data_IF_378920324388
#
_entry.id   IF_378920324388
#
_cell.length_a   1.000
_cell.length_b   1.000
_cell.length_c   1.000
_cell.angle_alpha   90.00
_cell.angle_beta   90.00
_cell.angle_gamma   90.00
#
_symmetry.space_group_name_H-M   'P 1'
#
loop_
_entity.id
_entity.type
_entity.pdbx_description
1 polymer ?
#
# COMPACT_ATOMS: atom_id res chain seq x y z
N UNK A 1 9.65 -1.85 -13.28
CA UNK A 1 9.08 -1.85 -12.00
C UNK A 1 8.25 -3.40 -12.12
N UNK A 2 8.23 -4.11 -10.84
CA UNK A 2 7.41 -5.21 -10.69
C UNK A 2 6.94 -4.57 -9.63
N UNK A 3 5.54 -4.28 -10.43
CA UNK A 3 4.20 -3.96 -9.61
C UNK A 3 3.66 -4.71 -8.54
N UNK A 4 3.77 -6.27 -8.38
CA UNK A 4 3.09 -7.23 -7.45
C UNK A 4 4.39 -7.13 -6.55
N UNK A 5 5.68 -7.17 -6.62
CA UNK A 5 6.90 -6.81 -5.83
C UNK A 5 6.63 -5.74 -4.68
N UNK A 6 6.58 -4.72 -5.50
CA UNK A 6 6.09 -3.48 -5.27
C UNK A 6 5.04 -3.60 -3.81
N UNK A 7 3.88 -4.22 -4.29
CA UNK A 7 2.78 -3.79 -3.81
C UNK A 7 3.15 -5.12 -2.22
N UNK A 8 4.10 -6.21 -2.33
CA UNK A 8 4.29 -6.87 -1.42
C UNK A 8 5.41 -6.44 -0.36
N UNK A 9 6.18 -5.42 -1.10
CA UNK A 9 7.30 -5.08 -0.44
C UNK A 9 6.66 -3.92 0.97
N UNK A 10 5.52 -3.44 0.69
CA UNK A 10 4.53 -2.29 0.81
C UNK A 10 3.70 -3.16 2.15
N UNK A 11 3.00 -4.04 1.46
CA UNK A 11 2.54 -5.12 2.49
C UNK A 11 3.29 -5.23 3.85
N UNK A 12 4.54 -6.11 3.40
CA UNK A 12 5.49 -6.90 4.40
C UNK A 12 5.89 -5.32 5.32
N UNK A 13 6.09 -4.24 4.97
CA UNK A 13 6.87 -3.01 5.93
C UNK A 13 5.32 -2.16 6.24
N UNK A 14 4.61 -2.46 6.55
CA UNK A 14 2.95 -1.95 7.24
C UNK A 14 2.27 -2.50 7.99
N UNK A 15 2.79 -4.01 8.61
CA UNK A 15 1.96 -5.20 9.07
C UNK A 15 1.40 -5.98 8.40
N UNK A 16 1.56 -5.95 7.16
CA UNK A 16 0.92 -7.32 6.13
C UNK A 16 -0.51 -6.93 5.94
N UNK A 17 -1.19 -7.70 5.74
CA UNK A 17 -2.47 -7.58 5.16
C UNK A 17 -3.45 -7.41 6.37
N UNK A 18 -3.12 -8.22 7.49
CA UNK A 18 -3.70 -8.00 9.26
C UNK A 18 -4.03 -6.58 9.44
N UNK A 19 -3.27 -6.08 8.80
CA UNK A 19 -2.96 -4.30 9.80
C UNK A 19 -3.76 -3.75 8.29
N UNK A 20 -4.25 -4.30 7.25
CA UNK A 20 -5.20 -3.14 6.33
C UNK A 20 -6.59 -3.74 6.84
N UNK A 21 -6.89 -1.80 6.62
CA UNK A 21 -8.70 -2.20 7.12
C UNK A 21 -9.26 -1.80 5.52
N UNK A 22 -8.41 -1.09 4.78
CA UNK A 22 -8.94 -0.75 3.24
C UNK A 22 -8.20 -0.11 2.43
N UNK A 23 -8.44 -0.44 1.33
CA UNK A 23 -7.30 0.39 0.42
C UNK A 23 -8.14 1.16 -0.80
N UNK A 24 -7.54 1.89 -1.39
CA UNK A 24 -8.10 2.93 -2.01
C UNK A 24 -6.90 3.88 -3.12
N UNK A 25 -7.41 4.09 -4.19
CA UNK A 25 -6.82 5.43 -4.73
C UNK A 25 -6.98 6.39 -5.19
N UNK A 26 -6.01 7.42 -5.34
CA UNK A 26 -6.26 8.48 -6.51
C UNK A 26 -5.60 8.36 -7.39
N UNK A 27 -5.53 9.74 -8.57
CA UNK A 27 -4.57 9.98 -9.74
C UNK A 27 -3.07 9.43 -9.41
N UNK A 28 -2.40 9.75 -7.91
CA UNK A 28 -1.23 9.63 -7.81
C UNK A 28 -0.92 8.69 -6.74
N UNK A 29 -1.52 8.55 -5.64
CA UNK A 29 -1.30 8.22 -4.47
C UNK A 29 -2.22 6.96 -3.90
N UNK A 30 -1.52 6.07 -3.27
CA UNK A 30 -2.70 4.66 -3.02
C UNK A 30 -2.90 5.19 -1.26
N UNK A 31 -3.84 4.77 -1.08
CA UNK A 31 -4.57 5.18 0.14
C UNK A 31 -5.07 4.05 0.88
N UNK A 32 -4.10 4.02 1.84
CA UNK A 32 -4.54 2.79 3.21
C UNK A 32 -4.65 3.26 4.40
N UNK A 33 -6.25 2.67 4.64
CA UNK A 33 -6.68 2.83 6.44
C UNK A 33 -5.92 1.60 6.77
N UNK A 34 -4.72 1.74 8.12
CA UNK A 34 -4.16 0.50 8.68
C UNK A 34 -4.88 0.76 10.16
N UNK A 35 -4.34 -0.37 10.38
CA UNK A 35 -5.54 -0.33 12.21
C UNK A 35 -4.32 0.07 13.44
N UNK A 36 -3.11 -0.05 13.04
CA UNK A 36 -1.88 0.09 13.95
C UNK A 36 -1.24 0.75 13.26
N UNK A 37 -0.91 2.22 13.11
CA UNK A 37 0.10 3.07 12.77
C UNK A 37 1.76 2.80 12.84
N UNK A 38 2.13 2.29 14.12
CA UNK A 38 3.19 1.52 14.76
C UNK A 38 3.61 0.66 13.96
N UNK A 39 2.70 -0.25 13.52
CA UNK A 39 3.25 -1.48 12.42
C UNK A 39 3.75 -0.72 11.03
N UNK A 40 3.77 0.31 10.67
CA UNK A 40 3.88 1.00 9.83
C UNK A 40 5.70 1.35 9.45
N UNK A 41 6.51 0.83 8.75
CA UNK A 41 7.78 1.00 8.54
C UNK A 41 7.73 2.42 7.20
N UNK A 42 7.69 4.06 7.72
CA UNK A 42 7.50 4.71 6.99
C UNK A 42 8.48 4.94 6.39
N UNK A 43 9.63 5.01 6.81
CA UNK A 43 11.28 4.94 6.26
C UNK A 43 11.18 3.77 5.09
N UNK A 44 11.51 2.53 5.26
CA UNK A 44 11.27 1.33 5.07
C UNK A 44 10.46 2.00 3.20
N UNK A 45 8.82 1.95 3.42
CA UNK A 45 8.72 2.31 2.49
C UNK A 45 8.45 3.11 1.40
N UNK A 46 9.03 4.24 1.90
CA UNK A 46 10.22 5.73 1.19
C UNK A 46 10.91 5.18 0.39
N UNK A 47 11.22 4.77 0.76
CA UNK A 47 12.69 3.73 -0.18
C UNK A 47 12.28 2.83 -1.37
N UNK A 48 11.07 2.72 -1.52
CA UNK A 48 10.92 1.07 -2.33
C UNK A 48 10.92 1.77 -3.55
N UNK A 49 11.21 1.25 -4.48
CA UNK A 49 11.21 1.43 -5.89
C UNK A 49 9.94 2.17 -6.13
N UNK A 50 9.48 2.97 -6.98
CA UNK A 50 8.73 4.21 -7.36
C UNK A 50 8.06 4.89 -6.45
N UNK A 51 8.50 4.77 -5.31
CA UNK A 51 7.70 5.28 -4.37
C UNK A 51 8.07 6.57 -4.37
N UNK A 52 7.40 8.00 -4.22
CA UNK A 52 7.93 9.19 -4.04
C UNK A 52 7.64 9.72 -2.80
N UNK A 53 6.68 9.53 -2.50
CA UNK A 53 6.85 10.00 -0.55
C UNK A 53 5.65 9.50 0.04
N UNK A 54 5.71 9.63 1.36
CA UNK A 54 4.57 8.62 2.05
C UNK A 54 4.03 10.27 3.36
N UNK A 55 3.07 9.68 3.49
CA UNK A 55 2.48 10.95 4.42
C UNK A 55 1.31 10.09 5.14
N UNK A 56 1.46 10.40 6.17
CA UNK A 56 0.45 10.47 7.08
C UNK A 56 -0.82 11.08 7.30
N UNK A 57 -2.13 11.18 6.99
CA UNK A 57 -3.02 11.81 6.81
C UNK A 57 -4.86 11.70 6.63
N UNK A 58 -5.24 11.99 7.86
CA UNK A 58 -6.86 11.67 7.78
C UNK A 58 -7.13 10.54 7.86
N UNK A 59 -6.24 9.84 8.99
CA UNK A 59 -6.08 8.31 8.97
C UNK A 59 -5.63 7.32 8.21
N UNK A 60 -5.30 7.97 7.27
CA UNK A 60 -4.67 6.78 6.13
C UNK A 60 -3.32 7.20 5.88
N UNK A 61 -2.69 6.01 5.58
CA UNK A 61 -1.29 6.16 5.05
C UNK A 61 -1.35 6.34 3.55
N UNK A 62 -0.70 7.49 3.11
CA UNK A 62 -0.88 8.20 1.71
C UNK A 62 0.77 7.74 0.96
N UNK A 63 0.80 6.67 0.19
CA UNK A 63 1.97 6.35 -0.40
C UNK A 63 1.94 7.22 -1.85
N UNK A 64 2.74 7.96 -2.43
CA UNK A 64 2.60 8.60 -3.64
C UNK A 64 3.57 7.72 -4.48
N UNK A 65 2.95 7.34 -5.75
CA UNK A 65 3.46 6.33 -6.74
C UNK A 65 3.18 6.75 -8.32
N UNK A 66 2.54 7.79 -8.31
CA UNK A 66 2.70 8.62 -9.77
C UNK A 66 1.65 7.74 -10.62
N UNK A 67 1.28 8.70 -11.46
CA UNK A 67 0.15 8.40 -12.59
C UNK A 67 0.60 7.09 -13.27
N UNK A 68 -0.61 6.46 -13.62
CA UNK A 68 -0.64 4.94 -13.94
C UNK A 68 0.02 4.02 -13.17
N UNK A 69 1.30 4.34 -12.26
CA UNK A 69 1.72 3.63 -11.43
C UNK A 69 1.15 3.00 -10.31
N UNK A 70 0.27 3.90 -9.67
CA UNK A 70 -0.97 4.09 -9.03
C UNK A 70 -1.92 2.41 -8.85
N UNK A 71 -2.21 2.90 -10.48
CA UNK A 71 -3.78 1.95 -10.52
C UNK A 71 -2.99 0.53 -10.25
N UNK A 72 -1.74 0.36 -11.24
CA UNK A 72 -1.41 -1.06 -11.39
C UNK A 72 -0.68 -1.60 -9.65
N UNK A 73 -0.49 -0.36 -8.82
CA UNK A 73 0.34 -1.25 -7.70
C UNK A 73 -0.67 -1.32 -6.51
N UNK A 74 -1.90 -0.52 -6.98
CA UNK A 74 -3.07 -0.72 -6.31
C UNK A 74 -3.96 -1.69 -6.77
N UNK A 75 -3.87 -2.32 -7.75
CA UNK A 75 -4.81 -4.02 -7.92
C UNK A 75 -4.06 -4.74 -7.75
N UNK A 76 -2.64 -4.51 -7.73
CA UNK A 76 -1.75 -6.13 -6.53
C UNK A 76 -2.07 -5.94 -5.23
N UNK A 77 -2.35 -4.80 -4.87
CA UNK A 77 -2.58 -4.98 -3.42
C UNK A 77 -3.57 -5.71 -3.47
N UNK A 78 -4.92 -4.91 -4.06
CA UNK A 78 -6.45 -5.61 -3.94
C UNK A 78 -6.29 -7.16 -4.38
N UNK A 79 -5.58 -7.29 -5.10
CA UNK A 79 -5.83 -8.72 -5.64
C UNK A 79 -5.34 -9.50 -4.33
N UNK A 80 -4.22 -9.44 -3.63
CA UNK A 80 -3.09 -10.02 -2.90
C UNK A 80 -5.04 -10.14 -1.61
N UNK A 81 -5.05 -8.70 -1.33
CA UNK A 81 -6.23 -8.80 0.06
C UNK A 81 -7.65 -9.11 -0.58
N UNK A 82 -7.89 -9.33 -1.55
CA UNK A 82 -9.29 -10.02 -1.82
C UNK A 82 -9.15 -11.53 -2.07
N UNK A 83 -7.85 -12.15 -2.01
CA UNK A 83 -7.85 -13.32 -2.19
C UNK A 83 -7.30 -13.96 -1.26
N UNK A 84 -7.35 -13.41 -0.17
CA UNK A 84 -7.03 -13.86 1.73
C UNK A 84 -8.66 -13.64 1.87
N UNK A 85 -9.33 -12.81 1.14
CA UNK A 85 -10.78 -13.15 1.46
C UNK A 85 -11.50 -14.29 1.31
N UNK A 86 -11.01 -14.36 -0.15
CA UNK A 86 -11.65 -15.24 -1.24
C UNK A 86 -11.24 -16.91 -0.61
N UNK A 87 -10.14 -17.21 -0.25
CA UNK A 87 -9.78 -18.92 0.16
C UNK A 87 -10.59 -18.72 1.78
N UNK A 88 -11.26 -19.56 1.40
CA UNK A 88 -12.22 -20.08 2.52
C UNK A 88 -11.67 -21.47 2.79
#
# INVERSE_FOLDING_TARGET
>A
MDYRKTAQEIYDHIGKKENIISAAHCATRLRLVISDNSKADKEYVENIEGVKGVFFAQGQMQIILGTGVVNKVYDAVSYTHLRAHETK
#
